data_IF_538292052031
#
_entry.id   IF_538292052031
#
_cell.length_a   1.000
_cell.length_b   1.000
_cell.length_c   1.000
_cell.angle_alpha   90.00
_cell.angle_beta   90.00
_cell.angle_gamma   90.00
#
_symmetry.space_group_name_H-M   'P 1'
#
loop_
_entity.id
_entity.type
_entity.pdbx_description
1 polymer ?
#
# COMPACT_ATOMS: atom_id res chain seq x y z
N UNK A 1 -11.50 6.72 -18.39
CA UNK A 1 -10.96 7.70 -18.74
C UNK A 1 -9.16 7.58 -17.97
N UNK A 2 -8.26 7.81 -18.95
CA UNK A 2 -6.95 7.59 -18.40
C UNK A 2 -6.52 9.12 -19.12
N UNK A 3 -6.00 9.83 -18.16
CA UNK A 3 -5.67 11.22 -18.41
C UNK A 3 -4.56 11.88 -17.05
N UNK A 4 -3.60 12.87 -17.78
CA UNK A 4 -2.94 13.05 -16.74
C UNK A 4 -3.32 13.81 -15.22
N UNK A 5 -4.62 14.41 -15.13
CA UNK A 5 -5.32 14.65 -14.32
C UNK A 5 -6.37 14.15 -13.28
N UNK A 6 -6.78 12.78 -14.04
CA UNK A 6 -7.68 11.33 -13.71
C UNK A 6 -6.71 10.89 -12.86
N UNK A 7 -5.34 10.45 -13.39
CA UNK A 7 -4.60 9.23 -12.40
C UNK A 7 -3.86 9.74 -11.68
N UNK A 8 -3.45 8.78 -10.61
CA UNK A 8 -1.97 9.31 -9.92
C UNK A 8 -1.29 8.02 -9.45
N UNK A 9 -0.07 7.60 -9.91
CA UNK A 9 1.22 7.40 -9.68
C UNK A 9 1.56 7.10 -8.39
N UNK A 10 1.56 6.40 -7.69
CA UNK A 10 2.09 6.27 -6.11
C UNK A 10 3.42 5.15 -6.10
N UNK A 11 4.14 5.73 -5.17
CA UNK A 11 5.27 4.79 -4.81
C UNK A 11 5.35 4.55 -3.05
N UNK A 12 5.16 3.74 -2.36
CA UNK A 12 5.37 3.85 -0.91
C UNK A 12 6.42 3.00 -1.07
N UNK A 13 7.38 3.72 -0.23
CA UNK A 13 8.86 3.53 0.58
C UNK A 13 8.57 3.23 2.11
N UNK A 14 8.77 1.94 2.21
CA UNK A 14 8.83 1.79 3.92
C UNK A 14 10.17 1.91 4.29
N UNK A 15 10.38 1.83 6.03
CA UNK A 15 11.56 1.93 6.75
C UNK A 15 12.45 0.64 6.03
N UNK A 16 12.02 -0.45 5.65
CA UNK A 16 12.91 -1.71 5.60
C UNK A 16 14.08 -1.47 3.86
N UNK A 17 13.29 0.01 3.13
CA UNK A 17 13.62 0.44 2.19
C UNK A 17 12.95 -0.51 0.82
N UNK A 18 11.98 -1.30 1.45
CA UNK A 18 11.34 -2.15 0.37
C UNK A 18 9.89 -0.92 -0.42
N UNK A 19 9.82 -1.22 -1.54
CA UNK A 19 9.08 -0.12 -2.35
C UNK A 19 7.78 -1.12 -2.91
N UNK A 20 6.77 -0.34 -3.10
CA UNK A 20 5.38 -0.50 -3.77
C UNK A 20 4.92 0.42 -4.60
N UNK A 21 4.15 -0.27 -5.27
CA UNK A 21 4.16 0.84 -6.82
C UNK A 21 2.14 0.82 -6.98
N UNK A 22 1.84 1.88 -6.57
CA UNK A 22 0.19 1.47 -7.12
C UNK A 22 -0.07 2.37 -8.01
N UNK A 23 -1.53 2.39 -8.51
CA UNK A 23 -1.84 3.94 -8.88
C UNK A 23 -3.16 3.93 -8.74
N UNK A 24 -3.80 5.17 -8.66
CA UNK A 24 -5.24 5.30 -8.44
C UNK A 24 -6.04 5.64 -9.24
N UNK A 25 -7.39 6.00 -9.70
CA UNK A 25 -7.88 7.03 -10.75
C UNK A 25 -8.97 7.44 -10.03
N UNK A 26 -9.45 8.48 -11.06
CA UNK A 26 -10.60 9.30 -10.52
C UNK A 26 -11.44 8.65 -10.68
N UNK A 27 -12.91 8.15 -9.85
CA UNK A 27 -14.20 7.40 -10.23
C UNK A 27 -15.46 8.63 -9.55
N UNK A 28 -16.38 8.35 -10.39
CA UNK A 28 -17.53 8.46 -9.70
C UNK A 28 -18.57 7.18 -9.08
N UNK A 29 -19.01 7.47 -8.09
CA UNK A 29 -19.88 6.01 -7.60
C UNK A 29 -21.28 6.28 -8.02
N UNK A 30 -21.30 7.34 -8.80
CA UNK A 30 -23.42 7.62 -9.32
C UNK A 30 -22.91 8.56 -10.34
N UNK A 31 -22.85 9.81 -10.43
CA UNK A 31 -22.35 10.30 -11.87
C UNK A 31 -21.30 11.38 -11.55
N UNK A 32 -20.92 11.88 -13.16
CA UNK A 32 -20.24 12.87 -13.28
C UNK A 32 -20.56 14.48 -13.15
N UNK A 33 -21.67 14.18 -13.16
CA UNK A 33 -22.74 15.60 -12.57
C UNK A 33 -22.89 15.87 -11.55
N UNK A 34 -22.54 15.31 -10.13
CA UNK A 34 -22.27 15.41 -8.82
C UNK A 34 -21.04 15.33 -8.29
N UNK A 35 -20.21 16.30 -8.15
CA UNK A 35 -19.41 16.26 -7.52
C UNK A 35 -18.74 15.72 -6.09
N UNK A 36 -20.12 15.78 -5.59
CA UNK A 36 -19.76 15.22 -3.83
C UNK A 36 -19.06 13.32 -4.19
N UNK A 37 -19.96 12.83 -5.59
CA UNK A 37 -19.83 11.78 -5.56
C UNK A 37 -18.57 11.14 -6.18
N UNK A 38 -17.50 11.94 -6.68
CA UNK A 38 -16.16 12.12 -6.95
C UNK A 38 -14.97 11.57 -6.07
N UNK A 39 -14.59 10.45 -6.19
CA UNK A 39 -13.39 9.89 -5.25
C UNK A 39 -12.17 9.66 -5.99
N UNK A 40 -11.00 9.03 -5.28
CA UNK A 40 -10.11 8.36 -6.01
C UNK A 40 -10.20 6.64 -5.44
N UNK A 41 -10.06 5.91 -6.84
CA UNK A 41 -10.24 4.66 -6.81
C UNK A 41 -9.23 3.76 -5.73
N UNK A 42 -9.63 3.25 -5.30
CA UNK A 42 -8.80 2.01 -4.50
C UNK A 42 -6.88 1.84 -5.07
N UNK A 43 -6.58 2.03 -4.45
CA UNK A 43 -4.88 1.78 -5.15
C UNK A 43 -4.90 0.75 -6.10
N UNK A 44 -4.41 0.21 -6.95
CA UNK A 44 -4.19 -1.11 -7.50
C UNK A 44 -2.80 -1.27 -7.34
N UNK A 45 -2.12 -1.99 -7.32
CA UNK A 45 -1.11 -2.77 -7.57
C UNK A 45 -0.21 -2.54 -9.02
N UNK A 46 1.06 -2.41 -9.32
CA UNK A 46 1.51 -1.69 -10.53
C UNK A 46 3.08 -2.21 -10.63
N UNK A 47 3.67 -2.47 -11.58
CA UNK A 47 5.31 -2.66 -11.68
C UNK A 47 6.05 -1.35 -11.11
N UNK A 48 7.37 -1.55 -10.86
CA UNK A 48 7.66 -0.13 -10.90
C UNK A 48 8.32 0.44 -12.41
N UNK A 49 8.36 -0.76 -13.43
CA UNK A 49 8.92 -0.27 -14.74
C UNK A 49 7.39 0.49 -15.16
N UNK A 50 6.47 0.19 -14.86
CA UNK A 50 5.40 1.03 -15.19
C UNK A 50 4.87 2.71 -14.26
N UNK A 51 5.44 2.94 -12.98
CA UNK A 51 5.81 3.63 -12.71
C UNK A 51 6.14 4.58 -12.91
N UNK A 52 7.93 4.17 -13.21
CA UNK A 52 9.12 5.31 -13.98
C UNK A 52 8.60 5.41 -15.32
N UNK A 53 7.71 4.79 -16.16
CA UNK A 53 7.34 4.57 -17.39
C UNK A 53 6.44 6.30 -17.40
N UNK A 54 5.61 6.30 -16.69
CA UNK A 54 4.75 7.21 -16.43
C UNK A 54 4.67 8.71 -15.63
N UNK A 55 6.03 8.51 -14.65
CA UNK A 55 6.77 9.25 -14.09
C UNK A 55 7.23 10.52 -15.03
N UNK A 56 8.01 9.41 -16.11
CA UNK A 56 8.90 10.27 -17.64
C UNK A 56 7.43 10.82 -18.23
N UNK A 57 6.53 9.99 -18.51
CA UNK A 57 5.57 10.78 -19.58
C UNK A 57 4.88 11.85 -18.73
N UNK A 58 4.94 12.25 -17.70
CA UNK A 58 4.70 13.34 -17.49
C UNK A 58 3.43 13.23 -16.33
N UNK A 59 2.58 12.26 -16.51
CA UNK A 59 1.98 11.78 -15.28
C UNK A 59 1.89 12.39 -13.52
N UNK A 60 1.32 12.87 -13.21
CA UNK A 60 0.97 12.98 -11.79
C UNK A 60 1.80 11.87 -10.68
N UNK A 61 2.45 12.06 -9.96
CA UNK A 61 2.75 11.10 -9.00
C UNK A 61 3.44 11.48 -7.69
N UNK A 62 3.55 10.48 -6.73
CA UNK A 62 3.18 10.90 -4.88
C UNK A 62 4.21 9.19 -4.76
N UNK A 63 6.06 9.95 -4.10
CA UNK A 63 6.05 9.39 -3.33
C UNK A 63 5.64 9.69 -1.74
N UNK A 64 5.33 8.44 -0.85
CA UNK A 64 5.62 8.06 -0.05
C UNK A 64 6.15 7.49 0.82
N UNK A 65 6.55 7.91 1.95
CA UNK A 65 7.27 7.79 3.29
C UNK A 65 6.61 6.70 4.10
N UNK A 66 6.53 5.50 4.27
CA UNK A 66 6.11 4.87 5.15
C UNK A 66 6.24 5.01 6.42
N UNK A 67 6.32 5.11 7.74
CA UNK A 67 6.81 4.98 9.12
C UNK A 67 5.84 4.18 9.99
N UNK A 68 5.89 2.78 8.95
CA UNK A 68 5.18 1.59 9.82
C UNK A 68 6.12 1.01 10.31
N UNK A 69 5.81 0.25 11.32
CA UNK A 69 6.43 -0.68 12.58
C UNK A 69 6.50 -1.81 11.51
N UNK A 70 7.38 -2.67 11.71
CA UNK A 70 6.99 -4.26 11.28
C UNK A 70 6.37 -5.05 12.31
N UNK A 71 5.05 -5.86 11.30
CA UNK A 71 4.37 -6.44 12.41
C UNK A 71 5.12 -7.17 13.68
N UNK A 72 4.53 -7.29 14.99
CA UNK A 72 5.06 -7.82 15.73
C UNK A 72 4.67 -9.48 15.75
N UNK A 73 5.77 -10.12 15.63
CA UNK A 73 5.51 -12.07 15.93
C UNK A 73 5.17 -12.33 17.03
N UNK A 74 4.52 -13.35 17.43
CA UNK A 74 4.04 -13.90 18.70
C UNK A 74 3.98 -15.07 18.38
N UNK A 75 4.84 -15.80 18.97
CA UNK A 75 5.05 -17.17 19.21
C UNK A 75 3.85 -17.99 19.88
N UNK A 76 3.28 -19.31 19.27
CA UNK A 76 2.28 -19.48 19.56
C UNK A 76 2.35 -20.86 21.27
N UNK A 77 3.81 -21.03 21.29
CA UNK A 77 3.95 -22.18 21.73
C UNK A 77 4.67 -22.01 23.05
N UNK A 78 4.95 -21.38 23.86
CA UNK A 78 5.70 -20.95 25.06
C UNK A 78 5.22 -21.23 25.92
N UNK A 79 4.14 -22.09 26.52
CA UNK A 79 3.62 -22.54 28.12
C UNK A 79 4.06 -24.22 28.15
N UNK A 80 4.51 -25.11 26.89
CA UNK A 80 4.68 -26.43 27.51
C UNK A 80 5.95 -26.52 28.48
N UNK A 81 7.34 -25.82 28.18
CA UNK A 81 8.40 -25.79 28.37
C UNK A 81 8.21 -26.22 29.77
N UNK A 82 7.55 -25.09 30.50
CA UNK A 82 7.85 -25.11 31.69
C UNK A 82 7.01 -25.67 32.80
N UNK A 83 6.18 -26.69 32.18
CA UNK A 83 5.56 -27.65 32.60
C UNK A 83 6.17 -29.14 33.36
N UNK A 84 6.75 -29.59 31.91
CA UNK A 84 8.09 -30.86 32.01
C UNK A 84 9.14 -30.54 33.18
N UNK A 85 9.53 -29.44 33.74
CA UNK A 85 10.56 -29.30 35.09
C UNK A 85 9.85 -29.50 35.97
N UNK A 86 8.51 -29.35 36.74
CA UNK A 86 8.17 -29.66 37.64
C UNK A 86 8.19 -31.22 37.77
N UNK A 87 7.59 -31.70 37.01
CA UNK A 87 7.45 -33.53 37.37
C UNK A 87 8.37 -34.27 37.06
N UNK A 88 9.82 -33.84 37.75
CA UNK A 88 10.93 -34.26 38.10
C UNK A 88 11.75 -34.07 39.35
N UNK A 89 11.25 -33.93 40.21
CA UNK A 89 11.40 -33.67 41.45
C UNK A 89 11.04 -34.21 42.74
#
# INVERSE_FOLDING_TARGET
MHSKHTVIYICEEYLSGNCYYYKTELITHDSWRNPESISWSRPRPISKATYLKQKKAGFRTEHRKIKKSPAVVISLHKERDNLASIESS
#
